data_IF_971397055302
#
_entry.id   IF_971397055302
#
_cell.length_a   1.000
_cell.length_b   1.000
_cell.length_c   1.000
_cell.angle_alpha   90.00
_cell.angle_beta   90.00
_cell.angle_gamma   90.00
#
_symmetry.space_group_name_H-M   'P 1'
#
loop_
_entity.id
_entity.type
_entity.pdbx_description
1 polymer ?
#
# COMPACT_ATOMS: atom_id res chain seq x y z
N UNK A 1 16.40 -12.44 -2.91
CA UNK A 1 15.97 -13.07 -4.36
C UNK A 1 15.97 -14.30 -3.83
N UNK A 2 14.68 -14.88 -3.22
CA UNK A 2 14.45 -16.40 -3.30
C UNK A 2 13.84 -16.40 -4.13
N UNK A 3 13.75 -17.98 -4.73
CA UNK A 3 13.24 -18.33 -6.45
C UNK A 3 11.60 -18.20 -6.18
N UNK A 4 10.94 -18.02 -7.06
CA UNK A 4 9.35 -17.87 -6.91
C UNK A 4 8.83 -18.95 -6.59
N UNK A 5 9.43 -20.01 -7.28
CA UNK A 5 8.95 -21.69 -7.07
C UNK A 5 9.03 -21.87 -5.79
N UNK A 6 9.93 -21.78 -5.10
CA UNK A 6 10.16 -21.89 -3.45
C UNK A 6 9.33 -21.28 -2.79
N UNK A 7 9.32 -20.16 -3.25
CA UNK A 7 8.03 -19.02 -1.96
C UNK A 7 7.08 -20.01 -1.98
N UNK A 8 6.37 -20.31 -3.31
CA UNK A 8 5.53 -20.72 -3.29
C UNK A 8 4.64 -21.74 -2.79
N UNK A 9 6.13 -22.74 -2.61
CA UNK A 9 5.78 -23.94 -1.61
C UNK A 9 5.83 -24.05 -0.34
N UNK A 10 7.07 -23.28 -0.53
CA UNK A 10 7.22 -22.61 1.29
C UNK A 10 5.82 -22.21 1.78
N UNK A 11 5.61 -21.25 0.91
CA UNK A 11 3.90 -20.80 1.50
C UNK A 11 2.40 -22.01 1.90
N UNK A 12 2.93 -22.56 0.88
CA UNK A 12 1.31 -23.58 0.52
C UNK A 12 1.73 -24.92 1.65
N UNK A 13 3.14 -25.16 2.25
CA UNK A 13 3.47 -26.05 3.46
C UNK A 13 3.33 -25.38 4.77
N UNK A 14 3.51 -23.79 4.84
CA UNK A 14 3.07 -23.14 6.29
C UNK A 14 1.72 -22.88 6.25
N UNK A 15 0.80 -22.33 4.76
CA UNK A 15 -0.76 -22.53 5.25
C UNK A 15 -1.45 -23.90 5.58
N UNK A 16 -0.64 -25.08 5.41
CA UNK A 16 -1.45 -26.10 6.03
C UNK A 16 -0.92 -26.56 7.37
N UNK A 17 -0.12 -26.22 7.93
CA UNK A 17 0.22 -25.90 9.10
C UNK A 17 -0.36 -24.95 10.29
N UNK A 18 -0.31 -23.98 9.96
CA UNK A 18 -0.99 -22.40 10.32
C UNK A 18 -1.21 -21.61 9.25
N UNK A 19 -2.54 -21.33 8.64
CA UNK A 19 -2.75 -20.46 8.25
C UNK A 19 -2.66 -18.85 8.64
N UNK A 20 -3.02 -19.08 9.98
CA UNK A 20 -2.93 -17.82 10.65
C UNK A 20 -1.60 -17.20 10.49
N UNK A 21 -1.02 -17.96 10.75
CA UNK A 21 0.99 -17.14 10.44
C UNK A 21 1.31 -17.28 9.46
N UNK A 22 0.49 -17.72 8.68
CA UNK A 22 1.00 -17.52 7.02
C UNK A 22 0.25 -16.40 6.50
N UNK A 23 -0.61 -16.27 6.83
CA UNK A 23 -1.43 -14.77 6.93
C UNK A 23 -0.79 -13.10 7.25
N UNK A 24 0.01 -13.82 8.34
CA UNK A 24 0.75 -12.81 9.03
C UNK A 24 2.08 -12.74 8.28
N UNK A 25 2.55 -13.76 7.87
CA UNK A 25 4.11 -13.22 6.71
C UNK A 25 4.07 -12.95 5.90
N UNK A 26 2.74 -13.09 5.08
CA UNK A 26 2.03 -12.57 3.49
C UNK A 26 2.17 -11.12 4.02
N UNK A 27 1.18 -10.54 5.57
CA UNK A 27 0.78 -9.41 5.39
C UNK A 27 2.31 -8.61 5.55
N UNK A 28 3.87 -9.19 6.01
CA UNK A 28 4.91 -9.10 6.65
C UNK A 28 5.96 -8.65 5.18
N UNK A 29 5.22 -9.32 4.36
CA UNK A 29 6.05 -9.68 2.73
C UNK A 29 5.78 -8.65 2.01
N UNK A 30 4.78 -7.65 1.67
CA UNK A 30 3.93 -6.51 1.16
C UNK A 30 4.11 -5.38 2.42
N UNK A 31 5.18 -4.22 2.12
CA UNK A 31 4.97 -3.29 3.04
C UNK A 31 4.85 -2.35 2.26
N UNK A 32 3.83 -1.52 2.50
CA UNK A 32 3.73 -0.47 1.72
C UNK A 32 4.40 0.81 0.91
N UNK A 33 5.56 0.68 1.73
CA UNK A 33 6.96 1.59 0.91
C UNK A 33 7.52 0.52 -0.16
N UNK A 34 7.02 -0.41 -0.90
CA UNK A 34 7.35 -1.42 -2.13
C UNK A 34 6.56 -0.71 -3.04
N UNK A 35 5.89 -0.18 -2.62
CA UNK A 35 4.84 0.81 -4.11
C UNK A 35 6.09 1.60 -4.41
N UNK A 36 7.26 2.12 -3.75
CA UNK A 36 8.54 2.72 -5.01
C UNK A 36 9.44 2.01 -5.86
N UNK A 37 9.04 1.11 -5.37
CA UNK A 37 9.91 -0.56 -6.38
C UNK A 37 9.01 -0.74 -7.85
N UNK A 38 7.55 -0.56 -7.77
CA UNK A 38 6.10 -0.12 -8.72
C UNK A 38 6.52 0.25 -10.19
N UNK A 39 6.51 -0.17 -11.46
CA UNK A 39 6.65 0.83 -12.23
C UNK A 39 5.76 1.95 -12.44
N UNK A 40 5.74 3.41 -13.23
CA UNK A 40 4.58 4.00 -12.60
C UNK A 40 3.86 4.18 -13.72
N UNK A 41 3.07 2.42 -15.03
CA UNK A 41 2.38 1.94 -15.09
C UNK A 41 1.19 1.26 -13.98
N UNK A 42 2.02 0.78 -13.64
CA UNK A 42 1.33 -0.11 -12.44
C UNK A 42 1.08 0.65 -11.00
N UNK A 43 1.96 1.99 -10.77
CA UNK A 43 0.91 2.52 -9.56
C UNK A 43 -0.07 3.72 -10.07
N UNK A 44 -0.24 3.97 -11.35
CA UNK A 44 -1.45 4.47 -12.25
C UNK A 44 -2.48 3.62 -11.87
N UNK A 45 -2.44 2.52 -12.35
CA UNK A 45 -3.70 1.70 -12.10
C UNK A 45 -3.70 0.69 -11.42
N UNK A 46 -3.24 0.97 -10.32
CA UNK A 46 -3.74 0.89 -8.72
C UNK A 46 -4.35 2.06 -7.97
N UNK A 47 -3.90 3.39 -8.58
CA UNK A 47 -4.30 3.98 -8.07
C UNK A 47 -5.66 4.90 -8.50
N UNK A 48 -6.22 4.14 -9.72
CA UNK A 48 -7.81 3.86 -10.34
C UNK A 48 -8.43 2.69 -9.24
N UNK A 49 -8.25 2.39 -9.12
CA UNK A 49 -8.63 1.47 -8.03
C UNK A 49 -8.87 1.44 -6.45
N UNK A 50 -7.91 2.37 -6.07
CA UNK A 50 -7.83 2.83 -4.42
C UNK A 50 -9.19 4.07 -4.26
N UNK A 51 -9.66 4.09 -3.39
CA UNK A 51 -11.10 5.19 -2.53
C UNK A 51 -9.50 6.00 -2.30
N UNK A 52 -10.49 7.36 -2.83
CA UNK A 52 -9.45 8.75 -2.30
C UNK A 52 -9.58 9.23 -0.67
N UNK A 53 -10.31 8.62 -0.12
CA UNK A 53 -10.34 8.51 1.52
C UNK A 53 -9.02 7.37 2.12
N UNK A 54 -9.28 6.53 1.80
CA UNK A 54 -8.26 5.30 1.78
C UNK A 54 -6.79 6.00 1.59
N UNK A 55 -6.38 6.41 0.37
CA UNK A 55 -5.19 7.22 -0.31
C UNK A 55 -4.79 8.16 0.73
N UNK A 56 -5.65 9.16 1.19
CA UNK A 56 -5.60 10.17 2.08
C UNK A 56 -5.06 9.79 3.80
N UNK A 57 -5.71 8.76 3.80
CA UNK A 57 -5.48 8.46 5.42
C UNK A 57 -3.68 7.51 4.80
N UNK A 58 -3.73 7.03 3.69
CA UNK A 58 -2.39 5.75 3.83
C UNK A 58 -1.32 7.24 3.35
N UNK A 59 -1.46 8.29 2.82
CA UNK A 59 -0.18 9.27 2.94
C UNK A 59 0.37 10.00 3.99
N UNK A 60 -1.14 9.96 4.83
CA UNK A 60 -0.74 10.57 6.21
C UNK A 60 0.74 9.88 7.04
N UNK A 61 0.90 8.96 7.07
CA UNK A 61 1.58 7.63 7.56
C UNK A 61 2.63 7.35 6.51
N UNK A 62 2.49 7.77 5.03
CA UNK A 62 3.65 7.59 4.20
C UNK A 62 5.05 8.14 4.64
N UNK A 63 6.16 8.16 4.32
CA UNK A 63 7.17 8.94 4.31
C UNK A 63 7.02 9.45 2.81
N UNK A 64 8.18 10.50 2.79
CA UNK A 64 8.37 11.17 1.37
C UNK A 64 8.26 10.71 0.06
N UNK A 65 9.33 9.51 0.03
CA UNK A 65 10.18 8.70 -1.24
C UNK A 65 8.11 7.97 -1.80
N UNK A 66 7.56 7.40 -0.94
CA UNK A 66 6.24 7.38 -1.49
C UNK A 66 5.52 7.90 -1.73
N UNK A 67 5.02 9.31 -1.27
CA UNK A 67 4.08 10.37 -1.30
C UNK A 67 4.91 10.45 -2.69
N UNK A 68 5.64 10.95 -3.22
CA UNK A 68 6.35 11.77 -4.29
C UNK A 68 6.16 10.75 -5.79
N UNK A 69 6.48 9.38 -5.78
CA UNK A 69 6.12 8.58 -6.00
C UNK A 69 4.64 7.75 -6.77
N UNK A 70 3.88 8.39 -5.37
CA UNK A 70 1.86 8.41 -5.33
C UNK A 70 1.76 9.95 -6.48
N UNK A 71 2.12 10.92 -5.83
CA UNK A 71 2.09 12.52 -6.81
C UNK A 71 2.59 12.53 -7.83
N UNK A 72 3.52 11.77 -8.34
CA UNK A 72 3.76 11.73 -9.53
C UNK A 72 3.43 10.75 -10.66
N UNK A 73 2.55 10.26 -10.21
CA UNK A 73 1.89 9.19 -10.67
C UNK A 73 0.20 9.68 -10.64
N UNK A 74 -0.12 11.00 -10.10
CA UNK A 74 -0.95 11.32 -10.14
C UNK A 74 -1.54 12.59 -11.07
N UNK A 75 -2.62 12.89 -11.49
CA UNK A 75 -3.21 13.70 -12.37
C UNK A 75 -2.95 15.11 -11.66
N UNK A 76 -2.68 16.30 -12.01
CA UNK A 76 -2.68 17.55 -11.49
C UNK A 76 -3.84 17.87 -10.69
N UNK A 77 -5.10 17.90 -11.20
CA UNK A 77 -6.43 17.88 -10.37
C UNK A 77 -6.36 16.78 -9.20
N UNK A 78 -6.26 15.41 -9.54
CA UNK A 78 -6.15 14.52 -8.24
C UNK A 78 -4.93 14.80 -7.19
N UNK A 79 -4.01 14.93 -7.33
CA UNK A 79 -2.57 15.87 -6.97
C UNK A 79 -3.31 16.80 -5.73
N UNK A 80 -4.18 18.02 -6.62
CA UNK A 80 -4.62 19.20 -5.61
C UNK A 80 -5.49 18.62 -4.94
N UNK A 81 -6.63 17.75 -5.29
CA UNK A 81 -7.73 17.35 -4.23
C UNK A 81 -7.91 16.64 -3.24
N UNK A 82 -6.31 15.82 -3.55
CA UNK A 82 -5.74 14.82 -1.95
C UNK A 82 -4.89 15.49 -1.11
N UNK A 83 -4.58 16.45 -1.94
CA UNK A 83 -3.19 17.69 -0.97
C UNK A 83 -4.52 18.88 -0.29
N UNK A 84 -5.41 19.05 -0.88
CA UNK A 84 -6.38 19.61 -0.29
C UNK A 84 -7.15 18.81 1.36
N UNK A 85 -7.38 17.49 0.88
CA UNK A 85 -7.89 16.67 1.87
C UNK A 85 -7.19 16.22 2.72
N UNK A 86 -5.50 16.19 2.56
CA UNK A 86 -4.50 15.91 3.65
C UNK A 86 -4.51 17.04 4.60
N UNK A 87 -4.74 18.84 4.36
CA UNK A 87 -4.63 19.91 5.10
C UNK A 87 -6.01 19.61 5.85
N UNK A 88 -7.40 19.66 5.32
CA UNK A 88 -8.02 19.16 6.17
C UNK A 88 -8.34 17.60 7.37
N UNK A 89 -7.56 16.66 6.85
CA UNK A 89 -7.65 15.60 7.69
C UNK A 89 -6.46 15.94 8.68
N UNK A 90 -6.69 16.63 9.46
CA UNK A 90 -5.80 16.55 11.51
C UNK A 90 -6.07 15.27 12.26
N UNK A 91 -5.14 14.76 13.01
CA UNK A 91 -5.75 14.03 13.86
C UNK A 91 -6.08 12.32 13.46
N UNK A 92 -5.68 11.92 12.61
CA UNK A 92 -5.84 10.43 11.99
C UNK A 92 -5.04 9.41 13.43
N UNK A 93 -6.28 8.55 13.47
CA UNK A 93 -5.29 7.23 14.77
C UNK A 93 -4.70 6.42 13.69
N UNK A 94 -3.19 6.08 14.42
CA UNK A 94 -2.27 5.29 13.50
C UNK A 94 -2.87 4.14 13.10
N UNK A 95 -3.79 3.15 13.57
CA UNK A 95 -4.98 2.07 13.25
C UNK A 95 -5.12 2.20 11.88
N UNK A 96 -5.82 3.84 12.00
CA UNK A 96 -6.48 3.98 10.77
C UNK A 96 -6.09 3.95 9.40
N UNK A 97 -4.57 4.73 9.77
CA UNK A 97 -3.90 4.98 8.46
C UNK A 97 -3.01 3.36 8.17
N UNK A 98 -2.47 2.63 8.93
CA UNK A 98 -2.28 0.96 8.34
C UNK A 98 -3.53 0.34 8.06
N UNK A 99 -4.63 0.54 8.97
CA UNK A 99 -5.58 -0.27 7.79
C UNK A 99 -6.30 0.59 6.26
N UNK A 100 -5.47 1.51 6.21
CA UNK A 100 -5.98 2.13 4.71
C UNK A 100 -4.15 1.80 3.59
N UNK A 101 -3.85 1.75 4.44
CA UNK A 101 -1.83 1.04 3.80
C UNK A 101 -2.54 -0.47 3.49
N UNK A 102 -3.04 -1.17 4.18
CA UNK A 102 -3.24 -2.38 4.17
C UNK A 102 -4.28 -2.88 2.87
N UNK A 103 -4.93 -2.06 3.01
CA UNK A 103 -6.59 -1.84 2.09
C UNK A 103 -5.28 -1.29 0.77
N UNK A 104 -4.45 -0.81 0.74
CA UNK A 104 -4.19 -0.05 -0.79
C UNK A 104 -3.09 -1.59 -1.46
N UNK A 105 -2.43 -2.34 -0.27
CA UNK A 105 -1.43 -3.25 -0.47
C UNK A 105 -2.32 -4.68 -1.15
N UNK A 106 -3.79 -4.76 -0.58
CA UNK A 106 -4.30 -5.57 -1.18
C UNK A 106 -5.16 -5.54 -2.31
N UNK A 107 -5.24 -4.38 -2.92
CA UNK A 107 -5.77 -4.15 -4.66
C UNK A 107 -4.77 -4.72 -5.50
#
# INVERSE_FOLDING_TARGET
>A
NMDRANEKYIFDELTRKDAGLCEEIRKRMFVFEDITTLDDMSIQRFLREVDSKDLVYALKGANQEVADVIFKNMSTRSSESVRSDLEYTHNVRLRDVEDAQQRIVGV
#
